data_IF_148765339901
#
_entry.id   IF_148765339901
#
_cell.length_a   1.000
_cell.length_b   1.000
_cell.length_c   1.000
_cell.angle_alpha   90.00
_cell.angle_beta   90.00
_cell.angle_gamma   90.00
#
_symmetry.space_group_name_H-M   'P 1'
#
loop_
_entity.id
_entity.type
_entity.pdbx_description
1 polymer ?
#
# COMPACT_ATOMS: atom_id res chain seq x y z
N UNK A 1 12.41 38.61 -28.56
CA UNK A 1 11.51 37.77 -29.12
C UNK A 1 11.99 36.31 -29.35
N UNK A 2 11.51 35.16 -28.83
CA UNK A 2 12.29 33.55 -28.98
C UNK A 2 11.05 33.07 -29.31
N UNK A 3 12.31 32.32 -30.38
CA UNK A 3 11.24 31.40 -31.08
C UNK A 3 10.44 30.42 -30.99
N UNK A 4 9.28 30.37 -30.88
CA UNK A 4 8.34 29.07 -30.68
C UNK A 4 8.56 27.79 -31.24
N UNK A 5 9.42 27.54 -31.69
CA UNK A 5 9.73 26.46 -32.14
C UNK A 5 11.00 25.87 -31.12
N UNK A 6 11.41 26.46 -29.80
CA UNK A 6 12.19 25.59 -29.04
C UNK A 6 11.47 25.08 -27.65
N UNK A 7 10.24 24.10 -28.42
CA UNK A 7 9.42 23.49 -27.43
C UNK A 7 9.77 21.69 -27.29
N UNK A 8 10.55 22.06 -25.94
CA UNK A 8 11.15 20.92 -25.54
C UNK A 8 10.88 19.54 -26.30
N UNK A 9 12.20 19.38 -27.12
CA UNK A 9 12.24 17.46 -27.78
C UNK A 9 12.81 16.92 -26.32
N UNK A 10 12.74 16.26 -25.42
CA UNK A 10 12.60 15.30 -24.80
C UNK A 10 11.67 14.93 -23.62
N UNK A 11 11.16 13.85 -23.27
CA UNK A 11 10.56 13.53 -22.02
C UNK A 11 12.02 13.28 -20.72
N UNK A 12 11.28 13.97 -19.74
CA UNK A 12 12.43 14.22 -18.69
C UNK A 12 11.73 12.89 -18.05
N UNK A 13 12.03 11.34 -18.39
CA UNK A 13 12.55 10.44 -17.06
C UNK A 13 13.44 9.57 -18.08
N UNK A 14 14.16 9.20 -17.29
CA UNK A 14 15.49 8.73 -17.99
C UNK A 14 15.38 7.03 -17.25
N UNK A 15 14.02 6.34 -16.74
CA UNK A 15 13.73 4.92 -16.53
C UNK A 15 12.74 4.81 -17.37
N UNK A 16 13.23 3.84 -18.51
CA UNK A 16 11.79 2.91 -19.55
C UNK A 16 10.85 2.29 -18.24
N UNK A 17 10.03 2.66 -17.89
CA UNK A 17 8.68 1.84 -17.99
C UNK A 17 7.27 2.65 -19.10
N UNK A 18 7.82 2.14 -20.09
CA UNK A 18 6.42 2.24 -21.15
C UNK A 18 5.41 3.14 -21.28
N UNK A 19 5.44 4.21 -21.04
CA UNK A 19 4.08 4.91 -21.52
C UNK A 19 4.03 5.02 -22.92
N UNK A 20 2.62 3.85 -23.23
CA UNK A 20 1.86 3.93 -24.25
C UNK A 20 1.42 4.93 -24.59
N UNK A 21 1.77 5.94 -25.42
CA UNK A 21 0.88 7.29 -25.93
C UNK A 21 -0.37 6.49 -26.93
N UNK A 22 -1.87 6.03 -26.90
CA UNK A 22 -2.77 5.88 -27.19
C UNK A 22 -2.91 6.49 -28.57
N UNK A 23 -3.52 6.99 -29.79
CA UNK A 23 -3.85 7.66 -30.77
C UNK A 23 -4.88 8.29 -30.00
N UNK A 24 -5.22 9.74 -30.20
CA UNK A 24 -6.50 9.88 -29.82
C UNK A 24 -7.79 9.67 -30.18
N UNK A 25 -9.25 9.18 -29.87
CA UNK A 25 -10.31 9.45 -30.52
C UNK A 25 -10.26 11.16 -30.44
N UNK A 26 -11.67 11.64 -31.61
CA UNK A 26 -11.15 12.90 -32.04
C UNK A 26 -11.70 14.14 -31.13
N UNK A 27 -11.19 13.70 -29.67
CA UNK A 27 -11.30 14.89 -28.50
C UNK A 27 -10.17 15.18 -27.52
N UNK A 28 -10.40 16.19 -27.32
CA UNK A 28 -8.60 16.79 -26.59
C UNK A 28 -8.70 16.15 -25.34
N UNK A 29 -8.54 14.96 -25.39
CA UNK A 29 -8.47 13.55 -24.06
C UNK A 29 -7.25 12.77 -24.18
N UNK A 30 -6.65 13.25 -23.41
CA UNK A 30 -4.90 11.88 -23.77
C UNK A 30 -5.04 10.88 -22.61
N UNK A 31 -4.45 9.84 -23.03
CA UNK A 31 -4.33 8.81 -21.73
C UNK A 31 -3.09 8.40 -21.48
N UNK A 32 -2.80 7.78 -20.26
CA UNK A 32 -1.27 7.20 -19.85
C UNK A 32 -1.96 5.96 -19.03
N UNK A 33 -1.06 5.04 -19.21
CA UNK A 33 -1.34 3.70 -18.14
C UNK A 33 0.09 3.76 -17.60
N UNK A 34 -0.02 3.81 -16.04
CA UNK A 34 1.03 3.82 -15.03
C UNK A 34 0.99 2.16 -14.48
N UNK A 35 1.56 1.47 -14.51
CA UNK A 35 1.63 0.12 -13.92
C UNK A 35 1.12 0.58 -12.36
N UNK A 36 0.78 -0.81 -12.13
CA UNK A 36 0.56 -0.73 -10.61
C UNK A 36 -0.47 0.70 -10.35
N UNK A 37 -0.39 1.60 -11.40
CA UNK A 37 -1.55 2.77 -10.63
C UNK A 37 -2.62 2.81 -11.38
N UNK A 38 -2.91 2.41 -12.83
CA UNK A 38 -4.03 2.45 -13.18
C UNK A 38 -3.50 3.67 -14.52
N UNK A 39 -5.05 3.64 -14.89
CA UNK A 39 -5.59 4.16 -16.64
C UNK A 39 -5.75 5.74 -16.02
N UNK A 40 -4.76 6.94 -16.64
CA UNK A 40 -4.94 8.62 -16.44
C UNK A 40 -5.79 9.34 -17.37
N UNK A 41 -6.40 9.93 -17.22
CA UNK A 41 -6.78 10.93 -18.41
C UNK A 41 -6.55 12.19 -18.05
N UNK A 42 -6.44 13.39 -19.21
CA UNK A 42 -5.55 14.51 -18.88
C UNK A 42 -6.43 15.42 -20.48
N UNK A 43 -6.87 16.44 -20.54
CA UNK A 43 -7.08 17.46 -21.55
C UNK A 43 -5.80 18.29 -22.24
N UNK A 44 -5.37 18.48 -23.35
CA UNK A 44 -4.37 18.95 -23.77
C UNK A 44 -4.64 20.90 -23.19
N UNK A 45 -5.69 21.54 -22.56
CA UNK A 45 -5.88 22.50 -22.02
C UNK A 45 -5.26 22.55 -21.06
N UNK A 46 -5.67 21.58 -20.27
CA UNK A 46 -4.32 20.92 -18.68
C UNK A 46 -3.29 21.89 -18.90
N UNK A 47 -2.85 22.60 -17.81
CA UNK A 47 -1.31 22.65 -17.44
C UNK A 47 -0.98 21.58 -17.09
N UNK A 48 -1.10 20.60 -17.14
CA UNK A 48 -0.44 19.45 -16.07
C UNK A 48 1.40 19.60 -16.04
N UNK A 49 1.97 20.37 -15.15
CA UNK A 49 2.97 20.17 -14.84
C UNK A 49 3.53 18.99 -14.67
N UNK A 50 4.87 18.49 -14.76
CA UNK A 50 5.22 17.54 -14.57
C UNK A 50 4.88 16.91 -13.23
N UNK A 51 5.02 17.10 -12.33
CA UNK A 51 5.03 17.02 -11.28
C UNK A 51 4.16 16.00 -10.45
N UNK A 52 3.62 15.33 -11.14
CA UNK A 52 2.32 13.47 -10.72
C UNK A 52 0.85 14.19 -10.23
N UNK A 53 0.33 15.60 -10.41
CA UNK A 53 -0.70 16.06 -10.24
C UNK A 53 -1.52 16.87 -11.43
N UNK A 54 -2.45 16.13 -12.25
CA UNK A 54 -3.42 17.22 -12.63
C UNK A 54 -4.10 17.96 -12.06
N UNK A 55 -4.05 19.25 -11.67
CA UNK A 55 -4.85 20.10 -11.38
C UNK A 55 -6.00 20.38 -12.35
N UNK A 56 -7.32 20.29 -11.78
CA UNK A 56 -8.07 20.89 -12.14
C UNK A 56 -8.96 22.70 -11.47
N UNK A 57 -9.23 23.16 -12.50
CA UNK A 57 -9.39 24.57 -11.56
C UNK A 57 -10.97 24.99 -11.91
N UNK A 58 -12.45 25.00 -11.44
CA UNK A 58 -13.17 25.81 -11.16
C UNK A 58 -12.52 27.33 -11.79
N UNK A 59 -13.71 27.67 -12.49
CA UNK A 59 -13.18 29.23 -13.11
C UNK A 59 -13.28 30.16 -11.96
N UNK A 60 -12.63 31.02 -11.59
CA UNK A 60 -12.13 32.28 -10.45
C UNK A 60 -11.99 31.85 -9.06
N UNK A 61 -10.65 31.62 -8.85
CA UNK A 61 -10.51 32.46 -7.42
C UNK A 61 -10.59 31.23 -6.19
N UNK A 62 -9.24 30.81 -5.97
CA UNK A 62 -8.90 30.09 -4.93
C UNK A 62 -9.22 28.33 -4.49
N UNK A 63 -7.69 27.97 -4.77
CA UNK A 63 -7.57 26.43 -4.62
C UNK A 63 -8.51 25.09 -4.57
N UNK A 64 -8.38 24.64 -5.91
CA UNK A 64 -8.78 23.45 -6.24
C UNK A 64 -8.22 22.15 -5.78
N UNK A 65 -9.00 21.45 -5.30
CA UNK A 65 -8.88 19.95 -4.79
C UNK A 65 -8.98 19.11 -5.78
N UNK A 66 -8.37 17.94 -5.34
CA UNK A 66 -7.97 16.66 -6.46
C UNK A 66 -9.03 15.99 -6.31
N UNK A 67 -9.80 15.70 -7.66
CA UNK A 67 -10.83 14.75 -7.64
C UNK A 67 -10.27 13.47 -8.17
N UNK A 68 -10.51 12.34 -7.43
CA UNK A 68 -9.91 10.44 -7.92
C UNK A 68 -11.20 10.05 -8.67
N UNK A 69 -11.56 10.70 -9.81
CA UNK A 69 -12.35 10.31 -11.14
C UNK A 69 -12.93 8.88 -11.42
N UNK A 70 -11.63 7.57 -10.95
CA UNK A 70 -12.03 6.46 -11.23
C UNK A 70 -10.91 5.95 -9.95
N UNK A 71 -11.20 5.43 -8.65
CA UNK A 71 -10.20 4.47 -7.99
C UNK A 71 -11.18 3.16 -7.83
N UNK A 72 -9.86 2.27 -8.78
CA UNK A 72 -10.21 0.95 -8.53
C UNK A 72 -9.33 0.75 -7.21
N UNK A 73 -10.07 0.34 -6.11
CA UNK A 73 -9.30 -0.17 -4.89
C UNK A 73 -8.31 -1.44 -5.15
N UNK A 74 -7.61 -1.59 -5.25
CA UNK A 74 -6.63 -2.31 -5.73
C UNK A 74 -6.28 -2.94 -3.87
N UNK A 75 -6.84 -4.31 -3.61
CA UNK A 75 -5.87 -4.52 -2.49
C UNK A 75 -5.02 -5.59 -3.11
N UNK A 76 -3.81 -5.10 -2.83
CA UNK A 76 -2.43 -5.70 -3.07
C UNK A 76 -2.46 -6.75 -1.66
N UNK A 77 -2.20 -8.13 -2.42
CA UNK A 77 -1.28 -8.99 -0.84
C UNK A 77 0.22 -9.24 -1.65
N UNK A 78 0.71 -9.64 -0.62
CA UNK A 78 1.82 -11.04 -0.56
C UNK A 78 1.57 -11.88 -0.40
N UNK A 79 2.53 -13.03 -0.79
CA UNK A 79 2.89 -14.17 -0.37
C UNK A 79 4.16 -14.08 0.30
N UNK A 80 4.76 -14.03 1.49
CA UNK A 80 5.94 -13.87 1.96
C UNK A 80 7.04 -15.36 1.90
N UNK A 81 7.82 -15.47 1.73
CA UNK A 81 8.86 -17.10 1.81
C UNK A 81 8.11 -17.62 3.50
N UNK A 82 8.19 -18.85 3.43
CA UNK A 82 7.52 -19.52 4.66
C UNK A 82 8.77 -19.20 5.67
N UNK A 83 8.09 -18.55 6.89
CA UNK A 83 8.59 -18.51 8.17
C UNK A 83 9.35 -20.04 8.69
N UNK A 84 10.55 -19.83 8.84
CA UNK A 84 11.55 -21.18 9.38
C UNK A 84 11.72 -20.94 11.02
N UNK A 85 11.59 -19.70 11.36
CA UNK A 85 11.88 -18.81 12.67
C UNK A 85 10.42 -18.06 13.27
N UNK A 86 10.46 -17.59 14.48
CA UNK A 86 10.05 -16.39 14.84
C UNK A 86 11.21 -15.28 14.81
N UNK A 87 9.90 -13.79 14.16
CA UNK A 87 10.35 -13.14 13.84
C UNK A 87 10.17 -11.08 14.72
N UNK A 88 11.08 -10.87 15.04
CA UNK A 88 10.86 -9.65 15.36
C UNK A 88 10.58 -8.31 14.20
N UNK A 89 9.66 -7.60 14.39
CA UNK A 89 9.47 -5.95 13.59
C UNK A 89 9.56 -6.79 12.50
N UNK A 90 8.83 -7.54 12.09
CA UNK A 90 8.40 -8.57 11.28
C UNK A 90 8.04 -8.33 9.90
N UNK A 91 8.20 -7.20 8.61
CA UNK A 91 8.20 -6.78 7.37
C UNK A 91 8.22 -7.16 5.94
N UNK A 92 7.63 -8.13 5.81
CA UNK A 92 8.26 -9.57 4.50
C UNK A 92 8.14 -7.70 3.15
N UNK A 93 8.28 -8.33 2.22
CA UNK A 93 9.04 -7.93 0.70
C UNK A 93 7.01 -7.64 0.11
N UNK A 94 7.07 -5.77 0.16
CA UNK A 94 6.28 -5.09 -0.67
C UNK A 94 4.81 -4.80 0.01
N UNK A 95 4.97 -5.45 1.99
CA UNK A 95 3.99 -5.00 2.88
C UNK A 95 3.63 -3.89 2.48
N UNK A 96 4.27 -2.80 2.49
CA UNK A 96 4.22 -1.21 2.48
C UNK A 96 2.82 -0.99 1.54
N UNK A 97 2.72 -1.49 0.71
CA UNK A 97 0.87 -1.58 -0.44
C UNK A 97 0.07 -2.75 -0.31
N UNK A 98 0.65 -3.62 0.78
CA UNK A 98 -0.43 -4.35 0.79
C UNK A 98 -2.12 -4.24 2.13
N UNK A 99 -2.71 -4.87 1.75
CA UNK A 99 -3.86 -5.27 2.68
C UNK A 99 -3.96 -6.66 3.44
N UNK A 100 -3.40 -7.58 2.57
CA UNK A 100 -3.18 -8.96 2.78
C UNK A 100 -1.89 -9.69 3.31
N UNK A 101 -1.47 -10.24 3.92
CA UNK A 101 -0.29 -11.59 4.22
C UNK A 101 -0.94 -12.50 3.77
N UNK A 102 -0.54 -13.31 3.32
CA UNK A 102 -0.66 -14.87 3.39
C UNK A 102 0.40 -15.69 3.57
N UNK A 103 0.93 -15.84 5.33
CA UNK A 103 2.39 -16.55 6.10
C UNK A 103 1.94 -17.76 6.28
N UNK A 104 3.13 -18.19 5.65
CA UNK A 104 3.58 -19.85 5.83
C UNK A 104 3.89 -19.76 6.68
N UNK A 105 4.45 -20.87 7.57
CA UNK A 105 5.49 -21.50 8.82
C UNK A 105 5.88 -22.90 8.86
N UNK A 106 7.14 -23.13 8.84
CA UNK A 106 7.87 -24.85 8.42
C UNK A 106 7.45 -25.11 10.12
N UNK A 107 7.11 -24.02 11.00
CA UNK A 107 6.86 -24.74 12.14
C UNK A 107 6.20 -23.66 13.36
N UNK A 108 5.65 -23.82 14.71
CA UNK A 108 5.27 -22.85 15.47
C UNK A 108 6.16 -22.11 15.43
N UNK A 109 5.60 -20.35 15.15
CA UNK A 109 6.30 -19.40 15.12
C UNK A 109 5.80 -18.48 15.98
N UNK A 110 6.60 -17.41 16.55
CA UNK A 110 5.95 -16.65 17.23
C UNK A 110 6.15 -14.95 16.53
N UNK A 111 5.95 -14.36 16.23
CA UNK A 111 6.03 -12.88 15.62
C UNK A 111 5.16 -11.62 16.55
N UNK A 112 6.64 -10.76 16.79
CA UNK A 112 6.79 -10.01 18.45
C UNK A 112 5.91 -8.37 17.75
N UNK A 113 6.32 -8.57 16.19
CA UNK A 113 5.60 -6.82 15.46
C UNK A 113 5.33 -7.11 14.35
N UNK A 114 4.62 -6.40 13.77
CA UNK A 114 4.23 -6.07 12.43
C UNK A 114 5.49 -4.34 11.93
N UNK A 115 6.20 -4.73 10.53
CA UNK A 115 6.61 -3.13 10.09
C UNK A 115 5.34 -2.54 9.35
N UNK A 116 6.02 -1.48 9.14
CA UNK A 116 5.13 -0.64 7.82
C UNK A 116 3.79 0.33 7.89
N UNK A 117 3.35 0.53 9.57
CA UNK A 117 2.49 0.82 9.98
C UNK A 117 2.29 2.21 9.32
N UNK A 118 1.14 2.72 8.97
CA UNK A 118 0.45 4.14 8.61
C UNK A 118 -0.63 4.12 9.38
N UNK A 119 -0.90 5.81 9.83
CA UNK A 119 -2.57 5.94 10.62
C UNK A 119 -3.48 5.38 9.54
N UNK A 120 -4.42 4.43 10.59
CA UNK A 120 -5.54 3.74 9.59
C UNK A 120 -5.11 3.20 9.04
N UNK A 121 -4.45 2.72 8.80
CA UNK A 121 -3.83 1.24 7.77
C UNK A 121 -4.56 0.45 8.57
N UNK A 122 -5.33 -0.62 7.55
CA UNK A 122 -6.07 -1.75 7.90
C UNK A 122 -5.19 -3.03 7.21
N UNK A 123 -4.38 -4.44 7.49
CA UNK A 123 -3.86 -5.26 7.21
C UNK A 123 -4.76 -6.81 7.98
N UNK A 124 -4.84 -7.45 7.03
CA UNK A 124 -5.27 -8.99 7.33
C UNK A 124 -3.97 -9.89 7.23
N UNK A 125 -3.47 -10.57 8.22
CA UNK A 125 -2.55 -12.02 8.49
C UNK A 125 -3.79 -13.15 8.44
N UNK A 126 -3.53 -13.52 7.60
CA UNK A 126 -3.25 -15.14 7.12
C UNK A 126 -2.59 -16.29 7.36
N UNK A 127 -3.08 -17.08 8.38
CA UNK A 127 -2.04 -18.51 8.66
C UNK A 127 -1.81 -19.26 7.23
N UNK A 128 -2.08 -19.34 6.23
CA UNK A 128 -1.72 -19.95 5.51
C UNK A 128 -1.08 -21.54 5.49
N UNK A 129 -0.38 -21.83 6.76
CA UNK A 129 0.26 -22.98 6.91
C UNK A 129 -0.52 -23.95 6.62
N UNK A 130 -0.39 -25.60 6.88
CA UNK A 130 -1.03 -26.61 6.77
C UNK A 130 -1.13 -27.14 8.41
N UNK A 131 -0.54 -27.01 8.95
CA UNK A 131 -0.66 -27.69 10.46
C UNK A 131 -0.05 -26.93 11.61
N UNK A 132 0.84 -25.49 11.13
CA UNK A 132 1.28 -24.37 12.47
C UNK A 132 0.75 -23.74 12.47
N UNK A 133 0.76 -22.81 14.14
CA UNK A 133 0.32 -21.62 14.32
C UNK A 133 1.27 -20.69 14.20
N UNK A 134 0.88 -19.54 14.09
CA UNK A 134 1.29 -17.74 14.24
C UNK A 134 0.92 -17.51 15.32
N UNK A 135 1.94 -16.94 16.56
CA UNK A 135 1.85 -16.45 17.81
C UNK A 135 2.17 -14.97 17.90
N UNK A 136 1.08 -14.00 17.91
CA UNK A 136 1.47 -12.61 17.96
C UNK A 136 1.73 -12.51 19.38
N UNK A 137 2.61 -11.37 19.79
CA UNK A 137 3.45 -11.12 21.05
C UNK A 137 2.64 -10.05 21.63
N UNK A 138 1.96 -10.14 22.61
CA UNK A 138 1.23 -8.30 23.05
C UNK A 138 2.32 -7.77 23.23
N UNK A 139 2.64 -6.28 22.93
CA UNK A 139 3.21 -5.44 23.53
C UNK A 139 4.93 -6.04 23.66
N UNK A 140 5.49 -6.62 22.78
CA UNK A 140 6.74 -7.61 22.87
C UNK A 140 7.80 -6.23 23.27
N UNK A 141 8.71 -6.07 23.98
CA UNK A 141 9.76 -5.29 23.82
C UNK A 141 10.84 -6.06 23.14
N UNK A 142 11.08 -7.27 22.57
CA UNK A 142 11.77 -7.66 21.08
C UNK A 142 11.48 -6.72 20.00
N UNK A 143 10.39 -6.56 19.69
CA UNK A 143 10.11 -5.14 18.64
C UNK A 143 10.12 -3.83 18.95
N UNK A 144 10.45 -2.72 17.99
CA UNK A 144 10.21 -1.48 18.14
C UNK A 144 8.96 -1.42 18.46
N UNK A 145 8.64 0.21 19.34
CA UNK A 145 7.54 0.66 19.67
C UNK A 145 6.10 0.47 18.78
N UNK A 146 6.28 1.04 17.51
CA UNK A 146 5.82 1.44 16.21
C UNK A 146 5.52 -0.11 15.52
N UNK A 147 5.85 -1.14 15.56
CA UNK A 147 5.82 -2.38 15.42
C UNK A 147 5.01 -3.62 15.87
N UNK A 148 4.40 -3.04 17.32
CA UNK A 148 4.01 -3.94 18.43
C UNK A 148 2.72 -4.03 18.28
N UNK A 149 2.35 -4.98 18.67
CA UNK A 149 0.54 -5.60 18.82
C UNK A 149 0.53 -5.17 20.05
N UNK A 150 -0.61 -4.36 20.09
CA UNK A 150 -1.58 -4.12 21.45
C UNK A 150 -2.99 -5.51 21.17
N UNK A 151 -3.13 -6.31 22.00
CA UNK A 151 -4.12 -7.31 21.76
C UNK A 151 -4.86 -7.04 23.04
N UNK A 152 -6.27 -7.33 22.77
CA UNK A 152 -7.41 -6.85 24.07
C UNK A 152 -7.20 -7.67 25.16
N UNK A 153 -6.87 -8.74 25.19
CA UNK A 153 -6.51 -9.46 26.93
C UNK A 153 -5.65 -9.30 27.18
N UNK A 154 -4.71 -8.27 26.93
CA UNK A 154 -2.99 -8.50 27.56
C UNK A 154 -1.98 -9.68 27.35
N UNK A 155 -2.46 -10.49 25.93
CA UNK A 155 -1.87 -12.08 26.34
C UNK A 155 -1.65 -12.57 24.82
N UNK A 156 -0.42 -13.26 24.42
CA UNK A 156 -0.52 -13.71 22.86
C UNK A 156 -1.48 -14.19 22.25
N UNK A 157 -1.64 -13.40 21.25
CA UNK A 157 -2.78 -13.90 20.18
C UNK A 157 -2.50 -15.02 19.44
N UNK A 158 -3.10 -16.55 19.21
CA UNK A 158 -2.26 -17.34 18.60
C UNK A 158 -3.44 -17.83 17.26
N UNK A 159 -3.18 -17.38 15.84
CA UNK A 159 -3.58 -17.58 14.94
C UNK A 159 -3.21 -19.41 14.03
N UNK A 160 -4.32 -20.29 14.18
CA UNK A 160 -4.09 -21.46 13.69
C UNK A 160 -4.08 -21.74 12.58
N UNK A 161 -3.38 -23.13 12.18
CA UNK A 161 -3.59 -22.84 10.85
C UNK A 161 -4.86 -22.39 9.96
N UNK A 162 -4.81 -22.09 8.56
CA UNK A 162 -6.18 -21.74 8.24
C UNK A 162 -6.94 -20.57 8.49
N UNK A 163 -6.40 -19.96 10.16
CA UNK A 163 -6.82 -18.64 10.58
C UNK A 163 -6.45 -17.65 9.92
N UNK A 164 -7.28 -16.25 10.84
CA UNK A 164 -6.62 -14.96 10.34
C UNK A 164 -6.83 -14.14 11.12
N UNK A 165 -6.25 -12.83 11.40
CA UNK A 165 -6.35 -11.92 12.08
C UNK A 165 -6.19 -10.76 11.63
N UNK A 166 -7.11 -9.52 11.68
CA UNK A 166 -7.15 -8.51 10.96
C UNK A 166 -6.56 -7.12 11.98
N UNK A 167 -5.87 -6.14 11.78
CA UNK A 167 -5.15 -5.28 12.56
C UNK A 167 -5.92 -3.80 11.84
N UNK A 168 -5.84 -2.87 12.89
CA UNK A 168 -5.92 -1.19 12.08
C UNK A 168 -4.01 -0.82 13.07
N UNK A 169 -3.73 -0.22 12.27
CA UNK A 169 -2.65 0.65 12.56
C UNK A 169 -3.08 1.97 13.05
N UNK A 170 -2.84 2.44 14.63
CA UNK A 170 -2.70 3.87 15.23
C UNK A 170 -1.60 4.63 14.99
N UNK A 171 -1.36 5.46 14.52
CA UNK A 171 -0.34 6.41 14.64
C UNK A 171 -0.57 7.31 16.07
N UNK A 172 -1.27 7.82 15.96
CA UNK A 172 -1.48 8.44 18.08
C UNK A 172 -0.61 7.76 18.92
N UNK A 173 -0.70 6.12 18.93
CA UNK A 173 -0.17 4.93 19.65
C UNK A 173 0.68 4.66 19.11
N UNK A 174 0.89 4.83 18.30
CA UNK A 174 1.95 3.66 16.79
C UNK A 174 2.18 2.30 17.48
N UNK A 175 0.75 1.87 17.10
CA UNK A 175 0.54 0.43 17.40
C UNK A 175 -0.08 -0.74 16.62
N UNK A 176 -0.82 -1.56 16.21
CA UNK A 176 -1.20 -2.78 15.53
C UNK A 176 -2.45 -2.97 16.38
N UNK A 177 -3.67 -2.36 16.61
CA UNK A 177 -4.56 -2.89 17.14
C UNK A 177 -5.76 -4.26 16.76
N UNK A 178 -5.89 -5.20 17.20
CA UNK A 178 -6.52 -5.94 16.82
C UNK A 178 -7.97 -5.43 16.78
N UNK A 179 -8.47 -6.19 15.28
CA UNK A 179 -10.11 -5.62 15.11
C UNK A 179 -11.12 -6.93 14.86
N UNK A 180 -10.51 -7.74 14.21
CA UNK A 180 -11.08 -8.78 14.17
C UNK A 180 -9.94 -10.63 13.86
N UNK A 181 -10.90 -11.74 14.06
CA UNK A 181 -10.42 -12.68 14.11
C UNK A 181 -11.15 -13.56 13.24
N UNK A 182 -10.82 -14.92 12.65
CA UNK A 182 -11.57 -15.92 11.91
C UNK A 182 -11.01 -17.13 12.44
N UNK A 183 -11.40 -17.32 13.14
CA UNK A 183 -11.48 -19.22 14.34
C UNK A 183 -12.05 -19.48 15.49
#
# INVERSE_FOLDING_TARGET
>A
MIDANARVRAPVYSTTELLRQYAPPLDNRRYAFVPKFGLYEWSADSDATADGYAVVRPDTSTIGAFLLVASTLRLGAVTPPVLAAGANNYAPTDIETAESVYQDASQNVTLTGLGSGYDGRLLTLFNVSAANTIALAHESASSSAVNRFTLPSGSTLTIPAGGAATFQYRGATARWLLRSKTF
#
